data_IF_021548688201
#
_entry.id   IF_021548688201
#
_cell.length_a   1.000
_cell.length_b   1.000
_cell.length_c   1.000
_cell.angle_alpha   90.00
_cell.angle_beta   90.00
_cell.angle_gamma   90.00
#
_symmetry.space_group_name_H-M   'P 1'
#
loop_
_entity.id
_entity.type
_entity.pdbx_description
1 polymer ?
#
# COMPACT_ATOMS: atom_id res chain seq x y z
N UNK A 1 -16.01 -26.62 -10.98
CA UNK A 1 -14.85 -25.93 -9.98
C UNK A 1 -13.63 -25.34 -10.84
N UNK A 2 -13.81 -23.78 -10.81
CA UNK A 2 -12.75 -23.28 -11.75
C UNK A 2 -11.45 -22.76 -10.89
N UNK A 3 -10.28 -23.27 -11.54
CA UNK A 3 -8.98 -23.27 -11.12
C UNK A 3 -8.65 -21.61 -10.68
N UNK A 4 -9.02 -20.98 -9.23
CA UNK A 4 -8.82 -20.07 -8.89
C UNK A 4 -6.98 -19.77 -9.94
N UNK A 5 -7.00 -18.96 -10.47
CA UNK A 5 -5.55 -18.12 -10.91
C UNK A 5 -4.66 -17.80 -9.91
N UNK A 6 -3.38 -18.37 -10.03
CA UNK A 6 -2.28 -18.16 -8.79
C UNK A 6 -1.26 -17.75 -9.54
N UNK A 7 -0.29 -16.23 -8.78
CA UNK A 7 0.52 -15.70 -9.34
C UNK A 7 1.48 -15.91 -8.35
N UNK A 8 2.90 -16.44 -9.11
CA UNK A 8 4.06 -16.41 -8.52
C UNK A 8 5.02 -15.86 -8.04
N UNK A 9 5.04 -15.44 -6.35
CA UNK A 9 5.96 -14.37 -5.94
C UNK A 9 7.50 -14.99 -6.44
N UNK A 10 8.03 -15.71 -5.45
CA UNK A 10 9.14 -16.56 -5.61
C UNK A 10 8.80 -18.32 -5.40
N UNK A 11 9.59 -19.12 -5.22
CA UNK A 11 9.65 -20.35 -4.79
C UNK A 11 8.51 -20.81 -4.32
N UNK A 12 8.33 -20.18 -3.47
CA UNK A 12 7.61 -20.98 -2.24
C UNK A 12 5.96 -20.22 -2.13
N UNK A 13 5.77 -18.84 -2.51
CA UNK A 13 5.14 -17.71 -2.21
C UNK A 13 3.90 -17.36 -3.66
N UNK A 14 3.13 -17.48 -3.56
CA UNK A 14 2.18 -17.47 -4.62
C UNK A 14 0.72 -16.39 -3.85
N UNK A 15 0.13 -15.71 -5.01
CA UNK A 15 -0.91 -14.65 -4.83
C UNK A 15 -1.69 -15.05 -5.32
N UNK A 16 -3.07 -15.48 -5.03
CA UNK A 16 -4.59 -15.78 -5.82
C UNK A 16 -5.07 -13.99 -6.10
N UNK A 17 -5.64 -14.70 -7.33
CA UNK A 17 -6.41 -13.78 -8.18
C UNK A 17 -7.61 -12.98 -7.41
N UNK A 18 -7.55 -13.42 -6.57
CA UNK A 18 -8.84 -12.64 -5.60
C UNK A 18 -8.62 -11.85 -4.72
N UNK A 19 -6.97 -12.19 -4.04
CA UNK A 19 -5.92 -11.32 -3.60
C UNK A 19 -5.89 -10.07 -4.47
N UNK A 20 -5.12 -10.08 -5.36
CA UNK A 20 -5.40 -9.00 -6.56
C UNK A 20 -6.32 -8.31 -6.90
N UNK A 21 -7.62 -8.25 -6.76
CA UNK A 21 -8.72 -7.70 -6.77
C UNK A 21 -8.82 -6.74 -6.09
N UNK A 22 -8.70 -7.35 -4.77
CA UNK A 22 -9.16 -6.89 -3.72
C UNK A 22 -7.98 -5.88 -3.42
N UNK A 23 -6.86 -5.96 -3.71
CA UNK A 23 -5.59 -4.92 -3.94
C UNK A 23 -5.90 -3.52 -4.68
N UNK A 24 -6.59 -4.39 -5.75
CA UNK A 24 -7.25 -2.64 -6.95
C UNK A 24 -8.07 -2.04 -6.35
N UNK A 25 -8.91 -2.83 -5.40
CA UNK A 25 -9.80 -2.24 -5.00
C UNK A 25 -9.64 -0.77 -4.08
N UNK A 26 -8.21 -1.29 -3.40
CA UNK A 26 -8.03 -0.20 -2.04
C UNK A 26 -6.70 0.39 -2.73
N UNK A 27 -5.61 -0.12 -3.66
CA UNK A 27 -4.45 0.60 -3.92
C UNK A 27 -4.37 1.55 -4.11
N UNK A 28 -5.20 2.43 -4.81
CA UNK A 28 -5.01 4.26 -5.34
C UNK A 28 -6.66 4.18 -4.90
N UNK A 29 -6.19 5.37 -3.97
CA UNK A 29 -7.73 6.25 -3.60
C UNK A 29 -8.61 6.82 -4.30
N UNK A 30 -10.23 6.74 -4.25
CA UNK A 30 -10.46 7.98 -5.02
C UNK A 30 -10.43 9.10 -5.14
N UNK A 31 -9.75 9.78 -4.10
CA UNK A 31 -9.24 11.50 -3.77
C UNK A 31 -8.14 11.29 -3.75
N UNK A 32 -7.27 12.45 -3.62
CA UNK A 32 -5.43 12.54 -3.23
C UNK A 32 -5.54 13.77 -1.93
N UNK A 33 -4.49 13.15 -1.15
CA UNK A 33 -3.75 14.04 -0.61
C UNK A 33 -2.64 14.57 -0.96
N UNK A 34 -2.66 15.73 -0.91
CA UNK A 34 -1.14 16.66 -1.16
C UNK A 34 -1.09 17.44 0.12
N UNK A 35 0.18 17.30 0.28
CA UNK A 35 0.78 17.42 1.30
C UNK A 35 1.40 18.96 0.85
N UNK A 36 1.75 19.90 2.05
CA UNK A 36 2.27 21.16 1.59
C UNK A 36 3.23 21.85 2.82
N UNK A 37 4.10 22.55 2.51
CA UNK A 37 4.26 23.01 3.88
C UNK A 37 4.06 24.82 4.44
N UNK A 38 3.06 25.02 3.45
CA UNK A 38 2.64 26.40 3.87
C UNK A 38 1.05 26.33 3.08
N UNK A 39 0.02 27.24 3.57
CA UNK A 39 -1.16 27.00 3.28
C UNK A 39 -1.00 28.18 1.35
N UNK A 40 -0.08 29.03 1.65
CA UNK A 40 0.38 30.12 0.30
C UNK A 40 0.47 29.36 -0.49
N UNK A 41 1.36 27.66 -0.67
CA UNK A 41 1.36 26.98 -1.51
C UNK A 41 0.16 26.19 -2.39
N UNK A 42 -0.28 26.15 -1.39
CA UNK A 42 -1.94 25.45 -1.95
C UNK A 42 -2.66 26.10 -2.71
N UNK A 43 -2.88 27.61 -1.86
CA UNK A 43 -3.70 28.27 -2.98
C UNK A 43 -3.10 28.53 -3.76
N UNK A 44 -1.62 28.55 -4.39
CA UNK A 44 -1.03 28.73 -5.86
C UNK A 44 -1.63 27.73 -6.67
N UNK A 45 -1.72 26.60 -5.88
CA UNK A 45 -1.64 25.89 -7.13
C UNK A 45 -2.92 24.95 -7.51
N UNK A 46 -4.05 25.03 -6.15
CA UNK A 46 -5.14 25.23 -6.52
C UNK A 46 -6.51 26.60 -6.01
N UNK A 47 -6.82 27.02 -7.37
CA UNK A 47 -7.57 28.18 -7.06
C UNK A 47 -8.73 28.45 -6.49
N UNK A 48 -9.15 27.62 -5.68
CA UNK A 48 -10.35 27.18 -4.99
C UNK A 48 -10.80 26.43 -4.12
N UNK A 49 -12.21 25.75 -4.25
CA UNK A 49 -13.03 25.45 -2.67
C UNK A 49 -11.99 24.05 -2.77
N UNK A 50 -10.78 23.60 -2.31
CA UNK A 50 -9.92 22.04 -1.63
C UNK A 50 -9.99 22.11 -0.46
N UNK A 51 -10.54 21.24 0.31
CA UNK A 51 -10.51 21.10 1.59
C UNK A 51 -9.13 21.16 2.02
N UNK A 52 -8.59 22.20 3.19
CA UNK A 52 -7.34 22.00 3.37
C UNK A 52 -7.41 21.55 5.18
N UNK A 53 -6.55 20.74 5.79
CA UNK A 53 -6.36 20.70 7.03
C UNK A 53 -4.95 20.71 7.48
N UNK A 54 -5.08 21.22 8.62
CA UNK A 54 -3.15 20.94 9.09
C UNK A 54 -3.17 19.30 9.12
N UNK A 55 -1.82 19.17 9.49
CA UNK A 55 -1.39 17.68 9.60
C UNK A 55 -1.70 16.95 10.70
N UNK A 56 -1.28 17.84 11.43
CA UNK A 56 -2.45 17.39 12.83
C UNK A 56 -3.79 16.94 13.06
N UNK A 57 -4.81 17.62 12.40
CA UNK A 57 -6.35 17.75 12.46
C UNK A 57 -6.28 16.32 11.65
N UNK A 58 -5.77 16.28 9.94
CA UNK A 58 -5.98 15.21 9.13
C UNK A 58 -5.40 14.27 9.95
N UNK A 59 -4.27 13.73 10.92
CA UNK A 59 -3.96 12.32 11.64
C UNK A 59 -5.24 11.93 12.60
N UNK A 60 -6.09 13.25 13.05
CA UNK A 60 -6.43 12.52 14.00
C UNK A 60 -8.59 12.25 13.40
N UNK A 61 -8.49 12.85 12.31
CA UNK A 61 -9.36 12.39 11.42
C UNK A 61 -9.49 10.96 11.24
N UNK A 62 -10.45 10.13 12.08
CA UNK A 62 -10.61 8.53 11.50
C UNK A 62 -11.14 8.53 10.38
N UNK A 63 -12.09 9.14 9.62
CA UNK A 63 -12.59 8.87 8.27
C UNK A 63 -11.40 9.25 7.00
N UNK A 64 -10.90 10.11 6.98
CA UNK A 64 -10.22 10.80 6.26
C UNK A 64 -8.31 9.84 6.43
N UNK A 65 -8.11 9.75 7.44
CA UNK A 65 -6.61 8.90 7.96
C UNK A 65 -7.19 7.37 8.30
N UNK A 66 -8.33 6.97 7.74
CA UNK A 66 -8.08 5.60 8.49
C UNK A 66 -6.86 4.58 7.76
N UNK A 67 -6.84 3.09 8.10
CA UNK A 67 -5.68 2.26 7.36
C UNK A 67 -5.74 2.40 6.16
N UNK A 68 -6.65 2.54 5.09
CA UNK A 68 -6.26 2.23 3.75
C UNK A 68 -6.01 3.40 3.39
N UNK A 69 -6.49 4.74 3.76
CA UNK A 69 -5.31 5.48 2.88
C UNK A 69 -4.05 5.84 3.54
N UNK A 70 -3.61 5.61 5.06
CA UNK A 70 -2.52 5.61 5.21
C UNK A 70 -1.10 4.67 4.94
N UNK A 71 -2.04 3.63 4.34
CA UNK A 71 -1.32 2.89 3.72
C UNK A 71 -0.86 3.62 2.16
N UNK A 72 -2.14 3.71 1.51
CA UNK A 72 -2.45 4.28 0.13
C UNK A 72 -1.08 5.31 -0.44
N UNK A 73 -1.32 6.39 0.61
CA UNK A 73 -0.44 7.60 0.69
C UNK A 73 1.04 7.32 2.04
N UNK A 74 1.02 6.31 2.27
CA UNK A 74 2.18 6.36 2.89
C UNK A 74 2.46 7.47 4.08
N UNK A 75 1.61 7.85 4.77
CA UNK A 75 1.09 9.31 5.52
C UNK A 75 2.42 9.31 6.57
N UNK A 76 2.48 7.92 6.94
CA UNK A 76 4.02 7.90 8.00
C UNK A 76 5.33 8.24 7.64
N UNK A 77 5.74 8.27 6.37
CA UNK A 77 6.93 8.55 5.54
C UNK A 77 7.04 10.27 5.20
N UNK A 78 6.00 11.04 5.05
CA UNK A 78 5.19 12.45 5.06
C UNK A 78 6.96 12.91 5.39
N UNK A 79 7.47 13.71 5.14
CA UNK A 79 8.18 14.90 5.74
C UNK A 79 7.98 15.80 6.63
N UNK A 80 8.43 15.84 7.84
CA UNK A 80 8.10 16.51 9.06
C UNK A 80 7.79 17.88 8.90
N UNK A 81 8.73 18.30 7.20
CA UNK A 81 8.50 19.84 7.14
C UNK A 81 6.77 20.09 6.86
N UNK A 82 6.45 19.48 5.68
CA UNK A 82 4.83 19.19 5.49
C UNK A 82 3.89 19.38 7.34
N UNK A 83 3.12 21.01 6.57
CA UNK A 83 2.34 21.12 7.62
C UNK A 83 0.98 21.04 7.53
N UNK A 84 0.70 21.07 6.31
CA UNK A 84 -0.86 21.16 5.62
C UNK A 84 -0.91 19.76 4.78
N UNK A 85 -2.36 19.68 4.41
CA UNK A 85 -2.76 18.28 3.41
C UNK A 85 -3.82 19.10 2.77
N UNK A 86 -3.69 19.15 1.35
CA UNK A 86 -5.03 19.29 0.60
C UNK A 86 -5.47 18.69 0.04
N UNK A 87 -7.09 17.94 0.48
CA UNK A 87 -8.07 16.98 0.03
C UNK A 87 -8.57 17.07 -1.05
N UNK A 88 -8.53 16.33 -2.22
CA UNK A 88 -9.11 16.92 -3.58
C UNK A 88 -9.40 15.83 -4.18
N UNK A 89 -10.93 15.74 -4.84
CA UNK A 89 -11.03 14.89 -5.74
C UNK A 89 -10.19 14.08 -7.00
N UNK A 90 -9.96 12.83 -7.61
CA UNK A 90 -9.09 12.89 -8.58
C UNK A 90 -9.83 13.54 -9.64
N UNK A 91 -11.21 14.14 -10.31
CA UNK A 91 -11.48 14.70 -11.17
C UNK A 91 -11.42 16.10 -11.22
N UNK A 92 -11.30 16.70 -9.94
CA UNK A 92 -10.37 18.11 -9.53
C UNK A 92 -8.76 18.13 -9.94
N UNK A 93 -8.38 17.29 -9.35
CA UNK A 93 -6.85 16.88 -9.77
C UNK A 93 -6.78 16.87 -11.51
N UNK A 94 -7.78 16.36 -12.24
CA UNK A 94 -7.46 15.63 -13.41
C UNK A 94 -7.98 17.41 -14.63
N UNK A 95 -8.15 17.62 -14.18
CA UNK A 95 -8.85 18.75 -14.89
C UNK A 95 -7.93 20.26 -14.91
N UNK A 96 -6.79 20.17 -13.97
CA UNK A 96 -5.61 21.14 -13.76
C UNK A 96 -4.63 21.61 -14.56
N UNK A 97 -4.09 22.39 -15.16
CA UNK A 97 -3.26 22.49 -16.06
C UNK A 97 -1.98 22.14 -15.88
N UNK A 98 -1.56 21.15 -16.74
CA UNK A 98 0.21 20.55 -16.89
C UNK A 98 1.03 21.06 -15.70
N UNK A 99 0.83 22.63 -15.92
CA UNK A 99 1.71 22.98 -15.22
C UNK A 99 1.76 23.33 -13.63
N UNK A 100 0.19 23.23 -13.20
CA UNK A 100 0.21 22.81 -11.89
C UNK A 100 0.20 21.40 -11.53
N UNK A 101 -0.41 20.95 -12.11
CA UNK A 101 -0.04 18.91 -11.77
C UNK A 101 1.17 18.85 -11.56
N UNK A 102 2.13 19.59 -12.55
CA UNK A 102 3.69 18.93 -12.36
C UNK A 102 4.66 20.02 -11.09
N UNK A 103 4.12 21.14 -10.91
CA UNK A 103 4.28 21.80 -9.40
C UNK A 103 3.82 20.91 -8.14
N UNK A 104 2.69 20.25 -8.27
CA UNK A 104 2.29 19.49 -6.84
C UNK A 104 3.05 18.07 -7.12
N UNK A 105 2.73 17.45 -8.47
CA UNK A 105 3.35 16.12 -8.28
C UNK A 105 5.30 16.07 -7.80
N UNK A 106 5.69 17.09 -8.50
CA UNK A 106 7.26 17.69 -7.90
C UNK A 106 7.17 17.72 -5.96
N UNK A 107 6.45 18.80 -5.68
CA UNK A 107 6.38 19.39 -4.19
C UNK A 107 6.43 18.24 -3.95
N UNK A 108 5.67 17.00 -3.98
CA UNK A 108 5.04 15.65 -3.15
C UNK A 108 6.24 14.94 -3.39
N UNK A 109 6.89 14.92 -4.09
CA UNK A 109 7.80 13.66 -4.64
C UNK A 109 8.92 14.36 -3.68
N UNK A 110 9.08 15.43 -3.53
CA UNK A 110 10.11 16.23 -2.58
C UNK A 110 10.04 16.08 -0.92
N UNK A 111 8.56 16.11 -0.68
CA UNK A 111 8.11 15.98 0.50
C UNK A 111 8.00 14.24 0.89
N UNK A 112 8.20 13.24 -0.09
CA UNK A 112 8.34 11.91 0.20
C UNK A 112 6.85 11.46 0.13
N UNK A 113 5.72 11.59 -0.65
CA UNK A 113 4.42 11.17 -0.22
C UNK A 113 4.74 10.19 -1.52
N UNK A 114 3.05 9.57 -1.32
CA UNK A 114 2.58 9.34 -2.48
C UNK A 114 2.64 8.20 -3.16
N UNK A 115 1.62 7.76 -4.04
CA UNK A 115 1.89 6.86 -4.96
C UNK A 115 2.87 7.50 -6.18
N UNK A 116 3.87 7.53 -6.35
CA UNK A 116 5.19 8.20 -7.44
C UNK A 116 6.30 7.55 -7.09
N UNK A 117 6.53 6.81 -8.29
CA UNK A 117 7.63 5.32 -8.48
C UNK A 117 8.80 6.32 -9.84
N UNK A 118 9.83 6.03 -9.71
CA UNK A 118 10.81 5.68 -10.77
C UNK A 118 10.12 5.78 -12.14
N UNK A 119 10.18 6.59 -13.11
CA UNK A 119 9.63 6.27 -14.73
C UNK A 119 10.25 4.86 -15.20
N UNK A 120 11.06 4.91 -15.57
CA UNK A 120 12.08 3.40 -15.48
C UNK A 120 11.69 2.28 -14.74
N UNK A 121 11.27 2.24 -13.99
CA UNK A 121 10.78 0.74 -13.05
C UNK A 121 9.53 0.50 -14.07
N UNK A 122 8.25 1.85 -13.49
CA UNK A 122 7.27 2.01 -14.78
C UNK A 122 7.29 0.86 -15.92
N UNK A 123 8.24 1.75 -16.74
CA UNK A 123 8.41 1.05 -18.15
C UNK A 123 8.86 -0.82 -18.30
N UNK A 124 9.96 -0.85 -17.52
CA UNK A 124 10.66 -2.21 -16.49
C UNK A 124 9.25 -3.30 -16.96
N UNK A 125 7.81 -2.90 -15.73
CA UNK A 125 7.32 -3.42 -16.25
C UNK A 125 6.01 -3.62 -16.50
N UNK A 126 5.75 -2.58 -17.30
CA UNK A 126 4.92 -2.51 -18.64
C UNK A 126 5.81 -3.58 -19.77
N UNK A 127 6.83 -3.61 -19.98
CA UNK A 127 7.42 -4.30 -20.92
C UNK A 127 7.30 -5.68 -20.82
N UNK A 128 6.96 -6.74 -19.48
CA UNK A 128 6.61 -7.40 -19.30
C UNK A 128 4.97 -7.73 -19.82
N UNK A 129 4.43 -6.57 -20.37
CA UNK A 129 2.65 -6.95 -20.77
C UNK A 129 2.85 -7.04 -22.34
N UNK A 130 3.71 -6.96 -22.56
CA UNK A 130 4.25 -6.82 -24.07
C UNK A 130 4.13 -5.82 -24.97
N UNK A 131 4.84 -5.48 -26.17
CA UNK A 131 4.96 -4.46 -26.85
C UNK A 131 4.02 -2.89 -27.17
N UNK A 132 2.86 -3.90 -27.43
CA UNK A 132 1.67 -3.33 -28.16
C UNK A 132 0.85 -2.79 -26.84
N UNK A 133 0.95 -3.77 -25.55
CA UNK A 133 -0.22 -3.26 -25.06
C UNK A 133 0.63 -2.30 -23.72
N UNK A 134 1.71 -3.06 -23.25
CA UNK A 134 2.88 -2.08 -22.81
C UNK A 134 2.98 -0.72 -22.82
N UNK A 135 3.19 -0.20 -24.36
CA UNK A 135 3.26 1.31 -25.38
C UNK A 135 1.68 2.11 -24.86
N UNK A 136 0.68 0.93 -25.25
CA UNK A 136 -0.83 1.67 -24.52
C UNK A 136 -0.74 2.37 -23.36
N UNK A 137 -0.39 1.41 -22.23
CA UNK A 137 -0.22 1.90 -20.69
C UNK A 137 1.00 2.76 -20.39
N UNK A 138 1.70 2.68 -21.68
CA UNK A 138 2.91 3.84 -21.10
C UNK A 138 2.61 5.37 -21.59
N UNK A 139 1.60 5.57 -22.24
CA UNK A 139 0.93 6.98 -22.71
C UNK A 139 0.12 7.41 -21.75
N UNK A 140 -0.33 6.35 -20.98
CA UNK A 140 -1.34 6.69 -20.10
C UNK A 140 -0.40 7.41 -18.40
N UNK A 141 0.69 7.02 -18.50
CA UNK A 141 1.32 7.06 -17.31
C UNK A 141 2.22 8.69 -17.65
N UNK A 142 2.67 8.68 -18.98
CA UNK A 142 3.03 9.91 -19.34
C UNK A 142 2.37 11.41 -18.91
N UNK A 143 0.65 11.10 -18.87
CA UNK A 143 -0.33 12.30 -18.40
C UNK A 143 0.28 13.01 -17.02
N UNK A 144 0.73 12.04 -16.15
CA UNK A 144 0.98 12.53 -14.96
C UNK A 144 2.96 12.16 -14.57
N UNK A 145 3.45 11.81 -15.38
CA UNK A 145 4.99 12.14 -15.58
C UNK A 145 5.64 13.43 -15.47
N UNK A 146 6.65 13.63 -14.78
CA UNK A 146 7.24 14.83 -14.29
C UNK A 146 8.43 14.72 -13.91
N UNK A 147 9.57 15.75 -14.00
CA UNK A 147 10.98 15.75 -13.96
C UNK A 147 11.44 15.98 -12.37
N UNK A 148 12.28 15.48 -12.32
CA UNK A 148 13.11 15.58 -10.74
C UNK A 148 14.65 15.55 -11.07
N UNK A 149 15.40 16.45 -10.04
CA UNK A 149 16.37 15.90 -9.55
C UNK A 149 17.49 14.11 -9.71
N UNK A 150 16.00 13.29 -9.36
CA UNK A 150 16.49 12.18 -9.40
C UNK A 150 16.46 11.38 -10.87
N UNK A 151 15.60 12.17 -11.63
CA UNK A 151 14.97 11.72 -13.32
C UNK A 151 13.87 11.96 -13.22
N UNK A 152 12.95 11.19 -14.35
CA UNK A 152 11.46 11.15 -14.51
C UNK A 152 11.17 10.18 -13.61
N UNK A 153 9.92 10.52 -13.28
CA UNK A 153 8.76 10.24 -11.87
C UNK A 153 7.55 10.00 -12.98
N UNK A 154 6.78 9.55 -12.21
CA UNK A 154 5.56 9.41 -12.25
C UNK A 154 4.80 8.64 -11.15
N UNK A 155 3.65 9.79 -11.18
CA UNK A 155 2.66 9.91 -10.27
C UNK A 155 1.26 8.27 -10.54
N UNK A 156 0.94 7.73 -9.82
CA UNK A 156 -0.20 6.57 -10.02
C UNK A 156 -1.71 7.20 -9.33
N UNK A 157 -2.27 7.66 -10.28
CA UNK A 157 -3.81 8.43 -9.33
C UNK A 157 -5.23 7.54 -10.01
N UNK A 158 -6.05 7.48 -9.18
CA UNK A 158 -7.25 7.02 -9.57
C UNK A 158 -7.36 7.05 -11.25
N UNK A 159 -7.57 7.93 -11.70
CA UNK A 159 -7.87 8.18 -12.81
C UNK A 159 -7.18 7.96 -14.30
N UNK A 160 -5.78 7.65 -14.20
CA UNK A 160 -5.44 6.62 -14.61
C UNK A 160 -4.87 5.38 -14.59
N UNK A 161 -5.25 5.27 -12.77
CA UNK A 161 -5.03 3.34 -12.77
C UNK A 161 -6.25 2.87 -13.29
N UNK A 162 -7.74 3.27 -13.13
CA UNK A 162 -8.84 2.78 -14.22
C UNK A 162 -9.09 2.55 -15.49
N UNK A 163 -7.91 3.14 -16.33
CA UNK A 163 -7.51 3.22 -17.37
C UNK A 163 -6.62 1.57 -17.95
N UNK A 164 -5.85 1.63 -16.87
CA UNK A 164 -4.94 0.11 -16.91
C UNK A 164 -5.57 -1.02 -16.87
N UNK A 165 -5.22 -1.95 -17.60
CA UNK A 165 -6.06 -3.25 -17.96
C UNK A 165 -5.75 -4.33 -16.57
N UNK A 166 -6.69 -4.79 -15.94
CA UNK A 166 -6.04 -5.68 -14.42
C UNK A 166 -5.05 -6.70 -15.15
N UNK A 167 -4.99 -7.37 -16.24
CA UNK A 167 -3.47 -8.21 -16.27
C UNK A 167 -2.19 -7.30 -16.12
N UNK A 168 -2.24 -5.98 -16.83
CA UNK A 168 -1.22 -4.93 -16.75
C UNK A 168 -0.98 -4.48 -14.83
N UNK A 169 -2.35 -4.23 -14.39
CA UNK A 169 -2.37 -4.26 -12.53
C UNK A 169 -1.46 -5.53 -11.99
N UNK A 170 -1.93 -6.37 -12.28
CA UNK A 170 -1.20 -7.57 -11.71
C UNK A 170 0.07 -7.62 -11.84
N UNK A 171 0.91 -7.24 -13.03
CA UNK A 171 2.14 -7.14 -12.74
C UNK A 171 3.14 -6.17 -12.04
N UNK A 172 2.01 -4.95 -11.80
CA UNK A 172 2.40 -4.04 -10.96
C UNK A 172 2.65 -4.66 -9.45
N UNK A 173 1.19 -5.38 -9.11
CA UNK A 173 0.99 -5.85 -7.77
C UNK A 173 2.41 -7.12 -7.74
N UNK A 174 2.05 -7.82 -8.35
CA UNK A 174 3.66 -9.05 -8.14
C UNK A 174 4.54 -7.98 -8.22
N UNK A 175 5.15 -7.37 -8.56
CA UNK A 175 6.08 -6.69 -8.79
C UNK A 175 6.94 -5.98 -7.33
N UNK A 176 5.66 -5.57 -6.87
CA UNK A 176 5.64 -4.03 -5.51
C UNK A 176 5.86 -5.82 -4.63
N UNK A 177 4.85 -7.15 -4.69
CA UNK A 177 5.30 -8.01 -3.31
C UNK A 177 6.48 -8.86 -3.84
N UNK A 178 6.92 -8.68 -4.71
CA UNK A 178 8.48 -9.22 -4.80
C UNK A 178 9.28 -8.51 -4.39
N UNK A 179 9.44 -7.49 -4.19
CA UNK A 179 10.63 -6.07 -3.54
C UNK A 179 10.21 -6.45 -2.43
N UNK A 180 8.76 -6.38 -1.51
CA UNK A 180 9.28 -6.55 -0.13
C UNK A 180 9.22 -7.71 -0.02
N UNK A 181 9.22 -8.84 -0.47
CA UNK A 181 9.53 -9.94 -0.41
C UNK A 181 11.15 -10.86 -0.49
N UNK A 182 11.91 -9.93 -0.32
CA UNK A 182 13.09 -10.41 -0.78
C UNK A 182 14.13 -10.68 0.05
N UNK A 183 13.30 -10.86 1.57
CA UNK A 183 14.01 -11.71 2.74
C UNK A 183 13.35 -13.14 2.15
N UNK A 184 14.77 -13.88 2.51
CA UNK A 184 14.24 -15.50 2.18
C UNK A 184 13.50 -15.59 3.67
N UNK A 185 12.38 -15.87 2.91
CA UNK A 185 11.33 -16.58 4.26
C UNK A 185 11.87 -17.98 5.15
N UNK A 186 11.91 -17.31 6.05
CA UNK A 186 12.66 -18.76 7.10
C UNK A 186 11.40 -19.71 6.66
N UNK A 187 10.58 -19.94 6.08
CA UNK A 187 9.20 -20.78 5.88
C UNK A 187 10.01 -21.48 4.79
N UNK A 188 10.52 -20.65 3.85
CA UNK A 188 11.67 -21.15 2.59
C UNK A 188 12.84 -22.62 2.94
N UNK A 189 12.65 -21.97 4.54
CA UNK A 189 14.02 -22.78 4.36
C UNK A 189 13.85 -24.19 5.48
N UNK A 190 13.04 -24.28 5.93
CA UNK A 190 12.03 -25.42 6.57
C UNK A 190 11.60 -26.09 5.69
N UNK A 191 12.35 -27.80 6.09
CA UNK A 191 11.95 -29.06 5.81
C UNK A 191 10.54 -29.37 5.49
N UNK A 192 10.21 -30.33 4.88
CA UNK A 192 8.70 -30.98 5.12
C UNK A 192 8.73 -31.42 6.28
N UNK A 193 9.32 -31.84 6.61
CA UNK A 193 9.25 -32.75 8.36
C UNK A 193 8.68 -31.46 9.31
N UNK A 194 9.24 -30.07 9.30
CA UNK A 194 9.50 -29.10 10.13
C UNK A 194 7.98 -28.43 9.62
N UNK A 195 7.68 -27.74 8.82
CA UNK A 195 6.22 -27.80 8.04
C UNK A 195 5.44 -28.36 8.56
N UNK A 196 5.21 -29.68 8.54
CA UNK A 196 4.21 -30.23 8.85
C UNK A 196 4.01 -30.36 10.25
N UNK A 197 5.18 -30.37 11.51
CA UNK A 197 5.32 -30.52 12.81
C UNK A 197 4.64 -29.06 13.19
N UNK A 198 4.74 -27.75 12.83
CA UNK A 198 4.41 -26.47 12.53
C UNK A 198 2.64 -26.31 12.28
N UNK A 199 2.21 -27.35 11.05
CA UNK A 199 0.59 -27.55 10.82
C UNK A 199 -0.05 -28.13 11.45
N UNK A 200 0.50 -29.09 12.90
CA UNK A 200 0.13 -30.08 13.21
C UNK A 200 -0.35 -29.08 14.60
N UNK A 201 1.07 -28.81 14.88
CA UNK A 201 0.91 -28.37 16.82
C UNK A 201 0.07 -26.78 16.70
N UNK A 202 0.27 -25.80 14.92
CA UNK A 202 -0.20 -24.13 15.54
C UNK A 202 -1.09 -24.55 14.10
N UNK A 203 -2.31 -25.32 13.90
CA UNK A 203 -3.53 -25.70 12.47
C UNK A 203 -4.10 -23.98 12.42
N UNK A 204 -4.49 -23.46 13.55
CA UNK A 204 -4.78 -22.00 13.79
C UNK A 204 -4.29 -21.02 13.17
N UNK A 205 -2.49 -21.00 12.80
CA UNK A 205 -1.84 -20.16 12.67
C UNK A 205 -1.46 -20.36 11.38
N UNK A 206 -0.98 -21.25 10.92
CA UNK A 206 -0.82 -22.10 9.46
C UNK A 206 -1.10 -21.58 8.08
N UNK A 207 -2.72 -21.26 8.48
CA UNK A 207 -3.32 -20.49 7.40
C UNK A 207 -3.00 -18.98 7.17
N UNK A 208 -2.67 -18.21 8.02
CA UNK A 208 -2.46 -17.07 8.14
C UNK A 208 -0.46 -16.87 7.74
N UNK A 209 0.20 -18.51 8.04
CA UNK A 209 1.65 -18.30 7.41
C UNK A 209 1.64 -17.86 5.66
N UNK A 210 2.44 -16.90 5.63
CA UNK A 210 2.88 -17.43 4.39
C UNK A 210 1.74 -17.11 3.24
N UNK A 211 1.23 -16.37 3.69
CA UNK A 211 0.00 -15.44 2.85
C UNK A 211 -0.18 -14.16 2.55
N UNK A 212 -0.83 -13.81 1.56
CA UNK A 212 -1.05 -12.15 1.46
C UNK A 212 -2.68 -11.85 1.97
N UNK A 213 -2.80 -10.80 2.81
CA UNK A 213 -4.03 -10.28 3.19
C UNK A 213 -4.50 -9.28 2.05
N UNK A 214 -6.19 -10.08 2.24
CA UNK A 214 -6.82 -9.58 1.52
C UNK A 214 -7.32 -8.15 1.62
N UNK A 215 -6.91 -7.36 2.81
CA UNK A 215 -7.47 -6.06 3.12
C UNK A 215 -5.96 -5.46 3.93
N UNK A 216 -6.36 -3.75 4.10
CA UNK A 216 -4.93 -3.35 4.88
C UNK A 216 -6.17 -3.21 6.35
N UNK A 217 -4.98 -3.58 6.95
CA UNK A 217 -5.25 -3.74 8.63
C UNK A 217 -4.75 -4.87 9.49
N UNK A 218 -3.79 -5.89 9.36
CA UNK A 218 -3.45 -6.66 9.57
C UNK A 218 -1.93 -6.08 9.53
N UNK A 219 -1.41 -6.13 11.02
CA UNK A 219 0.20 -5.61 11.03
C UNK A 219 1.32 -6.85 11.68
N UNK A 220 2.33 -6.33 11.81
CA UNK A 220 3.30 -7.77 12.50
C UNK A 220 2.74 -7.98 14.06
N UNK A 221 2.62 -6.72 14.70
CA UNK A 221 1.99 -6.85 16.31
C UNK A 221 0.65 -7.73 16.06
N UNK A 222 -0.21 -7.29 15.36
CA UNK A 222 -1.01 -8.72 15.73
C UNK A 222 -1.10 -9.61 15.41
N UNK A 223 -0.04 -9.73 14.02
CA UNK A 223 0.72 -11.48 13.90
C UNK A 223 1.23 -12.40 15.21
N UNK A 224 2.08 -11.14 15.74
CA UNK A 224 2.85 -11.61 16.85
C UNK A 224 1.85 -12.19 18.20
N UNK A 225 0.94 -11.49 18.42
CA UNK A 225 -0.05 -11.55 19.40
C UNK A 225 -0.78 -13.04 19.32
N UNK A 226 -1.77 -12.84 18.01
CA UNK A 226 -2.30 -14.07 17.19
C UNK A 226 -1.45 -15.67 17.53
N UNK A 227 -0.50 -15.52 17.07
CA UNK A 227 0.31 -16.38 17.72
C UNK A 227 1.19 -16.72 18.72
N UNK A 228 0.77 -16.20 20.27
CA UNK A 228 0.74 -15.85 21.88
C UNK A 228 -0.17 -16.58 21.88
N UNK A 229 -1.36 -16.28 21.37
CA UNK A 229 -2.80 -16.49 21.53
C UNK A 229 -3.26 -18.37 21.88
N UNK A 230 -3.75 -18.68 22.71
CA UNK A 230 -4.31 -20.15 23.04
C UNK A 230 -5.84 -20.34 22.05
N UNK A 231 -6.53 -19.47 22.25
CA UNK A 231 -7.94 -19.21 21.59
C UNK A 231 -7.77 -19.03 20.42
N UNK A 232 -8.31 -19.83 19.80
CA UNK A 232 -8.42 -20.00 18.19
C UNK A 232 -9.33 -18.65 17.71
N UNK A 233 -10.90 -18.67 18.43
CA UNK A 233 -12.15 -17.90 18.18
C UNK A 233 -11.06 -16.46 18.28
N UNK A 234 -9.97 -15.80 19.31
CA UNK A 234 -9.17 -14.93 19.19
C UNK A 234 -8.10 -14.45 18.44
N UNK A 235 -7.29 -15.86 18.26
CA UNK A 235 -6.25 -15.64 17.06
C UNK A 235 -6.97 -15.76 15.90
N UNK A 236 -7.38 -15.62 14.94
CA UNK A 236 -8.18 -15.31 14.33
C UNK A 236 -8.99 -14.01 13.43
N UNK A 237 -9.37 -13.31 14.78
CA UNK A 237 -9.88 -12.08 15.26
C UNK A 237 -8.74 -11.03 15.24
N UNK A 238 -7.54 -11.84 16.36
CA UNK A 238 -6.81 -10.50 16.35
C UNK A 238 -5.54 -10.37 15.44
N UNK A 239 -6.04 -11.82 14.75
CA UNK A 239 -4.75 -11.48 13.34
C UNK A 239 -5.81 -10.55 11.71
N UNK A 240 -6.75 -10.32 12.12
CA UNK A 240 -7.27 -9.36 11.21
C UNK A 240 -7.21 -8.04 11.59
N UNK A 241 -6.73 -7.75 12.92
CA UNK A 241 -6.77 -6.35 13.46
C UNK A 241 -5.19 -5.40 13.52
N UNK A 242 -5.80 -4.06 12.91
CA UNK A 242 -4.49 -3.23 13.01
C UNK A 242 -4.01 -3.09 14.70
N UNK A 243 -3.22 -3.10 15.34
CA UNK A 243 -2.64 -3.02 16.87
C UNK A 243 -1.95 -1.72 16.46
N UNK A 244 -1.92 -0.82 17.92
CA UNK A 244 -1.08 0.48 17.89
C UNK A 244 -0.27 0.09 19.04
N UNK A 245 1.24 -0.18 18.85
CA UNK A 245 2.22 -0.58 19.99
C UNK A 245 2.06 0.25 21.32
N UNK A 246 1.75 1.52 21.29
CA UNK A 246 1.95 2.54 22.40
C UNK A 246 0.71 2.16 23.41
N UNK A 247 -0.46 1.63 23.55
CA UNK A 247 -1.40 1.73 24.55
C UNK A 247 -1.32 0.21 24.79
N UNK A 248 -1.65 -0.76 23.39
CA UNK A 248 -1.70 -2.21 23.48
C UNK A 248 -0.72 -2.96 23.89
N UNK A 249 0.29 -2.51 23.78
CA UNK A 249 1.48 -3.58 23.81
C UNK A 249 1.75 -3.65 25.53
N UNK A 250 1.86 -2.69 26.64
CA UNK A 250 2.02 -2.70 27.55
C UNK A 250 0.97 -3.20 28.37
N UNK A 251 -0.50 -3.16 28.07
CA UNK A 251 -1.51 -4.26 28.08
C UNK A 251 -1.37 -5.24 28.29
N UNK A 252 -0.65 -5.91 26.65
CA UNK A 252 -0.84 -7.49 26.65
C UNK A 252 0.04 -8.03 27.27
N UNK A 253 1.61 -7.45 27.85
CA UNK A 253 2.56 -7.86 28.67
C UNK A 253 1.74 -7.60 29.93
N UNK A 254 1.26 -6.97 30.46
CA UNK A 254 0.32 -7.18 31.76
C UNK A 254 -0.74 -7.92 32.23
N UNK A 255 -0.92 -8.54 30.94
CA UNK A 255 -2.19 -9.39 31.36
C UNK A 255 -1.86 -11.08 31.00
N UNK A 256 -0.40 -11.52 30.74
CA UNK A 256 0.22 -12.73 30.99
C UNK A 256 -0.45 -13.37 29.54
N UNK A 257 -1.16 -12.49 28.46
CA UNK A 257 -1.04 -13.74 27.39
C UNK A 257 -0.25 -14.61 26.83
N UNK A 258 0.80 -14.10 27.48
CA UNK A 258 2.31 -14.85 27.06
C UNK A 258 2.25 -15.84 27.93
N UNK A 259 1.36 -17.07 27.76
CA UNK A 259 0.85 -18.34 28.47
C UNK A 259 2.85 -18.75 28.41
N UNK A 260 2.81 -18.92 29.91
CA UNK A 260 4.05 -19.68 30.26
C UNK A 260 4.72 -21.19 29.53
N UNK A 261 5.32 -20.94 28.80
CA UNK A 261 5.90 -22.24 28.67
C UNK A 261 6.23 -23.31 29.85
#
# INVERSE_FOLDING_TARGET
MSTETAYRINENLMISEKILKCWDAIFVPDYDFFYFETINQINKVFPGDVLIYSKEELINDHVLCNIDNRCAFKTWNVNSIAKFAAIVPNSHFSILADAQKAEILYEQWRLRRGLIWEYEWIKAILKKAGTMLGDICLTIFEENAFETPEGKMAAIQRTLWDRIPFSVKTLFFTEIAKSESDSISLWSQLSIKEKNRIENTFPHIFNHLHSFAEKNGPNCLAAAIAGATVNKDWTDWISNQWLQSKETFPLLLAQGAIARY
#
